data_IF_739277361862
#
_entry.id   IF_739277361862
#
_cell.length_a   1.000
_cell.length_b   1.000
_cell.length_c   1.000
_cell.angle_alpha   90.00
_cell.angle_beta   90.00
_cell.angle_gamma   90.00
#
_symmetry.space_group_name_H-M   'P 1'
#
loop_
_entity.id
_entity.type
_entity.pdbx_description
1 polymer ?
#
# COMPACT_ATOMS: atom_id res chain seq x y z
N UNK A 1 52.08 -56.79 17.87
CA UNK A 1 50.63 -56.08 17.11
C UNK A 1 49.31 -55.47 18.28
N UNK A 2 49.28 -54.63 17.88
CA UNK A 2 49.59 -53.62 16.53
C UNK A 2 48.29 -52.36 16.36
N UNK A 3 48.12 -51.42 16.97
CA UNK A 3 47.42 -49.96 16.63
C UNK A 3 45.92 -50.08 17.40
N UNK A 4 45.35 -49.06 17.08
CA UNK A 4 44.74 -47.54 18.34
C UNK A 4 43.14 -46.94 18.20
N UNK A 5 43.51 -46.69 19.40
CA UNK A 5 42.51 -45.52 19.42
C UNK A 5 40.62 -45.15 18.72
N UNK A 6 40.24 -44.89 19.10
CA UNK A 6 39.61 -43.25 18.86
C UNK A 6 38.66 -43.27 20.02
N UNK A 7 38.49 -42.25 20.96
CA UNK A 7 37.68 -41.77 21.43
C UNK A 7 36.55 -40.89 20.82
N UNK A 8 35.07 -40.15 21.17
CA UNK A 8 34.33 -39.77 20.21
C UNK A 8 34.97 -38.05 20.59
N UNK A 9 35.07 -37.26 19.88
CA UNK A 9 35.41 -35.75 20.29
C UNK A 9 33.89 -34.95 20.34
N UNK A 10 33.80 -34.06 21.50
CA UNK A 10 33.11 -33.26 22.37
C UNK A 10 33.06 -32.31 20.65
N UNK A 11 31.84 -31.84 20.26
CA UNK A 11 31.65 -30.48 19.77
C UNK A 11 31.33 -29.21 20.59
N UNK A 12 31.42 -28.46 20.49
CA UNK A 12 31.34 -27.23 21.46
C UNK A 12 30.02 -26.55 20.17
N UNK A 13 29.71 -26.22 21.07
CA UNK A 13 28.03 -25.29 20.63
C UNK A 13 28.82 -23.59 19.93
N UNK A 14 28.61 -23.58 19.18
CA UNK A 14 29.22 -22.55 18.17
C UNK A 14 27.35 -21.46 18.46
N UNK A 15 27.43 -21.10 19.67
CA UNK A 15 26.26 -19.78 19.49
C UNK A 15 26.37 -18.95 18.68
N UNK A 16 24.92 -18.37 17.73
CA UNK A 16 25.08 -17.68 16.90
C UNK A 16 25.91 -16.10 16.93
N UNK A 17 26.77 -16.18 16.23
CA UNK A 17 27.81 -15.16 16.21
C UNK A 17 26.33 -13.32 15.95
N UNK A 18 26.97 -12.61 17.29
CA UNK A 18 25.98 -11.32 17.10
C UNK A 18 26.94 -10.75 16.81
N UNK A 19 26.15 -10.35 15.33
CA UNK A 19 26.27 -9.46 14.23
C UNK A 19 26.65 -7.90 14.86
N UNK A 20 28.31 -7.80 15.17
CA UNK A 20 28.81 -6.58 15.29
C UNK A 20 28.24 -5.04 14.96
N UNK A 21 27.45 -4.53 15.29
CA UNK A 21 27.42 -2.87 13.96
C UNK A 21 28.12 -2.24 14.21
N UNK A 22 28.95 -2.19 13.28
CA UNK A 22 29.99 -1.36 13.54
C UNK A 22 29.70 0.03 13.04
N UNK A 23 29.63 0.62 14.58
CA UNK A 23 29.35 2.37 14.32
C UNK A 23 30.48 3.24 14.12
N UNK A 24 30.59 3.54 12.83
CA UNK A 24 31.95 4.52 12.79
C UNK A 24 31.16 6.08 13.21
N UNK A 25 32.30 6.73 13.94
CA UNK A 25 32.26 8.27 13.83
C UNK A 25 33.29 8.62 13.09
N UNK A 26 32.68 9.40 12.32
CA UNK A 26 33.29 10.06 10.91
C UNK A 26 32.86 11.69 11.35
N UNK A 27 33.94 12.71 11.06
CA UNK A 27 33.83 14.13 11.30
C UNK A 27 34.27 14.47 9.92
N UNK A 28 33.42 15.62 9.29
CA UNK A 28 33.29 16.10 8.12
C UNK A 28 33.79 17.77 8.37
N UNK A 29 34.52 18.28 7.30
CA UNK A 29 34.69 19.74 7.27
C UNK A 29 33.56 20.17 5.99
N UNK A 30 32.64 20.88 6.60
CA UNK A 30 31.60 21.30 5.64
C UNK A 30 31.92 23.24 5.51
N UNK A 31 32.12 23.28 4.10
CA UNK A 31 32.50 24.68 3.87
C UNK A 31 31.06 25.14 3.38
N UNK A 32 30.79 25.94 4.59
CA UNK A 32 29.03 26.99 3.90
C UNK A 32 29.57 27.97 3.37
N UNK A 33 29.46 28.14 1.89
CA UNK A 33 29.19 29.78 1.31
C UNK A 33 27.52 30.48 1.60
N UNK A 34 27.90 31.36 1.69
CA UNK A 34 27.13 32.46 2.48
C UNK A 34 25.68 32.20 1.71
N UNK A 35 24.94 31.87 2.15
CA UNK A 35 23.37 32.02 2.36
C UNK A 35 22.71 30.42 1.69
N UNK A 36 23.49 29.25 1.75
CA UNK A 36 22.61 27.92 1.21
C UNK A 36 22.69 27.52 3.05
N UNK A 37 21.57 26.99 2.66
CA UNK A 37 21.08 26.07 3.83
C UNK A 37 21.65 24.64 3.80
N UNK A 38 21.88 23.93 4.92
CA UNK A 38 22.75 22.89 4.81
C UNK A 38 21.77 21.64 3.96
N UNK A 39 20.50 21.97 3.48
CA UNK A 39 19.68 20.89 3.24
C UNK A 39 19.52 19.56 3.59
N UNK A 40 19.60 19.81 4.87
CA UNK A 40 19.35 18.82 5.99
C UNK A 40 18.46 18.27 7.07
N UNK A 41 17.51 17.92 7.03
CA UNK A 41 16.40 17.49 8.13
C UNK A 41 16.42 16.23 8.52
N UNK A 42 17.17 16.82 10.11
CA UNK A 42 17.13 15.76 11.16
C UNK A 42 15.42 15.51 11.97
N UNK A 43 15.59 14.58 12.54
CA UNK A 43 14.34 14.24 13.59
C UNK A 43 14.42 14.71 14.98
N UNK A 44 13.67 14.37 15.65
CA UNK A 44 13.98 14.36 17.08
C UNK A 44 15.41 13.54 17.96
N UNK A 45 15.75 12.81 17.33
CA UNK A 45 17.13 12.52 17.69
C UNK A 45 17.99 12.71 17.20
N UNK A 46 18.43 13.75 16.09
CA UNK A 46 19.28 14.06 15.68
C UNK A 46 19.75 13.22 14.32
N UNK A 47 19.15 12.42 13.86
CA UNK A 47 19.23 10.98 12.83
C UNK A 47 18.51 12.17 11.10
N UNK A 48 19.45 12.03 10.30
CA UNK A 48 18.99 12.47 8.98
C UNK A 48 17.99 12.12 8.25
N UNK A 49 16.30 12.78 8.16
CA UNK A 49 15.27 11.74 7.45
C UNK A 49 15.23 12.58 5.91
N UNK A 50 15.77 13.13 5.94
CA UNK A 50 15.67 14.20 4.69
C UNK A 50 16.99 14.84 4.53
N UNK A 51 17.51 14.76 2.86
CA UNK A 51 18.13 15.41 2.26
C UNK A 51 17.81 15.96 0.65
N UNK A 52 17.66 17.34 0.97
CA UNK A 52 17.29 17.84 -0.31
C UNK A 52 18.76 17.69 -1.37
N UNK A 53 18.37 17.49 -2.49
CA UNK A 53 18.91 16.88 -3.80
C UNK A 53 19.93 18.22 -4.62
N UNK A 54 21.09 18.43 -4.20
CA UNK A 54 22.33 19.87 -4.94
C UNK A 54 22.53 20.29 -3.92
N UNK A 55 21.80 20.16 -2.23
CA UNK A 55 22.59 20.86 -0.97
C UNK A 55 23.78 20.45 -0.59
N UNK A 56 24.39 20.95 0.19
CA UNK A 56 25.89 20.62 0.72
C UNK A 56 25.43 19.54 1.70
N UNK A 57 24.77 19.22 2.31
CA UNK A 57 24.27 18.03 2.48
C UNK A 57 24.32 16.51 1.41
N UNK A 58 23.92 16.54 0.28
CA UNK A 58 23.76 15.47 -0.24
C UNK A 58 25.49 15.45 -0.96
N UNK A 59 26.63 16.17 -0.92
CA UNK A 59 28.06 15.67 -0.59
C UNK A 59 28.23 14.89 0.37
N UNK A 60 28.23 15.20 2.02
CA UNK A 60 28.46 14.96 2.72
C UNK A 60 28.26 14.10 4.07
N UNK A 61 26.34 14.53 3.96
CA UNK A 61 25.60 13.40 4.73
C UNK A 61 24.42 12.13 4.23
N UNK A 62 24.39 11.22 4.83
CA UNK A 62 22.84 10.25 4.22
C UNK A 62 22.06 10.25 4.82
N UNK A 63 20.87 9.89 4.36
CA UNK A 63 19.99 9.69 5.11
C UNK A 63 20.46 8.29 6.09
N UNK A 64 19.61 8.69 7.73
CA UNK A 64 20.23 7.79 8.52
C UNK A 64 21.50 7.84 9.70
N UNK A 65 22.26 9.01 8.95
CA UNK A 65 23.39 9.48 9.34
C UNK A 65 22.54 10.16 10.98
N UNK A 66 23.49 9.94 12.29
CA UNK A 66 23.02 10.69 13.11
C UNK A 66 24.30 11.83 13.54
N UNK A 67 23.65 12.94 13.70
CA UNK A 67 24.85 13.89 14.53
C UNK A 67 24.36 14.02 15.57
N UNK A 68 25.72 14.18 16.03
CA UNK A 68 26.74 13.96 17.57
C UNK A 68 26.78 15.45 17.89
N UNK A 69 27.53 16.30 17.25
CA UNK A 69 28.15 17.37 17.88
C UNK A 69 28.76 18.17 16.13
N UNK A 70 28.25 19.70 16.32
CA UNK A 70 28.79 20.83 15.39
C UNK A 70 29.88 21.72 16.50
N UNK A 71 31.32 21.80 15.61
CA UNK A 71 32.07 22.16 16.02
C UNK A 71 32.22 22.43 17.33
N UNK A 72 32.82 20.67 17.47
CA UNK A 72 32.82 19.95 18.96
C UNK A 72 31.52 20.39 19.95
N UNK A 73 30.36 21.32 19.70
CA UNK A 73 29.40 21.12 20.94
C UNK A 73 28.58 19.96 20.06
N UNK A 74 28.13 19.03 21.39
CA UNK A 74 27.11 18.42 21.27
C UNK A 74 25.80 18.89 20.84
N UNK A 75 25.33 17.95 19.75
CA UNK A 75 23.68 18.26 19.50
C UNK A 75 22.59 17.66 20.17
N UNK A 76 21.76 18.15 20.91
CA UNK A 76 20.75 17.44 22.19
C UNK A 76 19.25 17.49 20.69
N UNK A 77 19.03 19.51 20.22
CA UNK A 77 17.94 19.05 19.74
C UNK A 77 18.03 20.00 18.52
N UNK A 78 17.29 19.43 17.51
CA UNK A 78 17.27 20.14 15.65
C UNK A 78 17.27 22.12 16.15
N UNK A 79 16.27 22.31 17.49
CA UNK A 79 16.46 23.79 17.27
C UNK A 79 17.46 24.15 17.54
N UNK A 80 18.53 23.74 18.49
CA UNK A 80 19.67 23.53 18.90
C UNK A 80 20.77 23.53 17.66
N UNK A 81 20.66 22.71 16.80
CA UNK A 81 21.53 22.66 15.33
C UNK A 81 20.83 23.75 14.58
N UNK A 82 19.93 24.69 13.97
CA UNK A 82 19.35 25.64 13.39
C UNK A 82 20.49 26.95 14.20
N UNK A 83 20.31 27.25 15.16
CA UNK A 83 20.43 28.13 16.17
C UNK A 83 22.34 28.08 15.51
N UNK A 84 23.13 27.08 16.06
CA UNK A 84 24.20 26.68 15.82
C UNK A 84 25.00 27.59 14.93
N UNK A 85 24.41 26.82 13.86
CA UNK A 85 24.26 27.40 11.88
C UNK A 85 23.92 28.58 11.68
N UNK A 86 23.53 29.27 13.13
CA UNK A 86 23.39 30.93 12.46
C UNK A 86 25.21 31.23 12.70
N UNK A 87 25.29 31.07 13.65
CA UNK A 87 27.03 31.81 14.07
C UNK A 87 28.05 30.84 13.87
N UNK A 88 27.84 29.97 12.84
CA UNK A 88 28.48 29.24 11.88
C UNK A 88 29.11 30.49 10.26
N UNK A 89 30.33 31.01 10.38
CA UNK A 89 30.62 31.89 9.57
C UNK A 89 31.43 31.60 8.24
N UNK A 90 32.24 30.57 8.24
CA UNK A 90 32.34 29.75 6.71
C UNK A 90 32.83 28.22 6.50
N UNK A 91 33.13 27.79 7.76
CA UNK A 91 33.43 26.31 8.05
C UNK A 91 32.71 25.92 9.55
N UNK A 92 32.12 24.77 9.10
CA UNK A 92 31.48 23.88 10.46
C UNK A 92 32.04 22.38 10.18
N UNK A 93 32.87 21.44 11.02
CA UNK A 93 32.96 20.97 11.63
C UNK A 93 31.79 19.89 12.11
N UNK A 94 31.45 18.87 11.54
CA UNK A 94 30.26 18.18 11.76
C UNK A 94 30.36 16.55 11.98
N UNK A 95 30.58 16.24 13.23
CA UNK A 95 30.52 14.99 13.65
C UNK A 95 29.42 14.22 13.77
N UNK A 96 29.35 13.09 12.49
CA UNK A 96 28.41 12.00 12.75
C UNK A 96 28.26 10.47 13.31
N UNK A 97 27.67 9.97 13.19
CA UNK A 97 27.73 8.50 13.69
C UNK A 97 27.26 7.84 12.51
N UNK A 98 27.54 7.01 11.27
CA UNK A 98 27.68 6.79 9.97
C UNK A 98 26.90 4.90 10.76
N UNK A 99 25.90 4.49 10.34
CA UNK A 99 25.63 3.09 10.86
C UNK A 99 24.92 3.11 9.17
N UNK A 100 25.34 2.31 8.33
CA UNK A 100 25.44 1.49 7.17
C UNK A 100 23.93 0.80 7.02
N UNK A 101 23.99 -0.23 8.28
CA UNK A 101 23.07 -0.98 8.64
C UNK A 101 21.17 0.01 8.54
N UNK A 102 21.49 0.76 9.51
CA UNK A 102 20.37 1.72 9.66
C UNK A 102 20.21 3.03 8.19
N UNK A 103 21.20 3.04 7.63
CA UNK A 103 20.60 4.01 6.65
C UNK A 103 20.06 2.78 5.47
N UNK A 104 20.88 1.71 5.41
CA UNK A 104 20.04 1.41 4.32
C UNK A 104 18.73 0.65 4.60
N UNK A 105 18.34 0.22 5.68
CA UNK A 105 17.42 0.22 6.49
C UNK A 105 16.30 1.58 6.32
N UNK A 106 16.77 2.83 6.55
CA UNK A 106 15.93 4.07 6.23
C UNK A 106 15.65 4.70 4.88
N UNK A 107 16.74 3.88 4.09
CA UNK A 107 16.71 4.78 2.48
C UNK A 107 15.74 3.46 1.26
N UNK A 108 15.50 1.99 1.85
CA UNK A 108 14.35 1.18 1.80
C UNK A 108 13.26 1.75 2.37
N UNK A 109 13.05 2.88 3.45
CA UNK A 109 11.70 2.99 3.91
C UNK A 109 11.18 4.41 3.22
N UNK A 110 12.32 5.16 2.59
CA UNK A 110 11.70 6.47 2.29
C UNK A 110 11.87 6.74 0.45
N UNK A 111 12.24 5.90 -0.20
CA UNK A 111 12.47 5.72 -1.73
C UNK A 111 11.84 5.23 -2.32
N UNK A 112 10.62 5.49 -2.77
CA UNK A 112 9.75 4.63 -3.34
C UNK A 112 9.76 5.17 -4.42
N UNK A 113 10.24 3.83 -5.85
CA UNK A 113 10.41 4.11 -7.17
C UNK A 113 9.61 5.36 -8.29
N UNK A 114 10.16 6.11 -8.92
CA UNK A 114 9.35 7.61 -9.21
C UNK A 114 8.22 6.79 -10.00
N UNK A 115 8.32 5.44 -10.88
CA UNK A 115 7.11 4.96 -11.97
C UNK A 115 6.12 4.53 -11.07
N UNK A 116 6.60 4.77 -9.35
CA UNK A 116 5.09 4.02 -8.31
C UNK A 116 4.53 5.50 -7.47
N UNK A 117 5.75 6.06 -7.46
CA UNK A 117 5.23 7.62 -7.21
C UNK A 117 4.08 8.02 -8.32
N UNK A 118 3.71 8.26 -9.46
CA UNK A 118 2.45 8.46 -9.86
C UNK A 118 1.50 7.88 -9.39
N UNK A 119 1.69 6.80 -9.13
CA UNK A 119 0.11 6.02 -8.63
C UNK A 119 -0.11 6.51 -6.99
N UNK A 120 0.73 7.51 -6.54
CA UNK A 120 0.27 8.34 -5.01
C UNK A 120 0.19 9.89 -4.83
N UNK A 121 -1.23 10.13 -4.63
CA UNK A 121 -1.36 12.01 -4.35
C UNK A 121 -0.75 11.82 -2.64
N UNK A 122 0.05 12.86 -2.59
CA UNK A 122 1.32 12.78 -1.29
C UNK A 122 0.26 13.80 -0.84
N UNK A 123 -0.36 13.34 0.28
CA UNK A 123 -0.95 14.06 1.22
C UNK A 123 -0.45 14.89 2.72
N UNK A 124 -0.43 15.91 3.09
CA UNK A 124 0.10 15.98 4.44
C UNK A 124 -0.48 15.30 5.44
N UNK A 125 -0.20 14.94 6.85
CA UNK A 125 -0.11 13.80 7.38
C UNK A 125 -0.49 12.35 6.76
N UNK A 126 0.36 12.10 5.82
CA UNK A 126 0.32 10.79 5.73
C UNK A 126 1.56 10.28 5.10
N UNK A 127 2.30 9.26 6.01
CA UNK A 127 3.46 8.88 5.50
C UNK A 127 3.25 7.06 4.03
N UNK A 128 4.54 7.50 3.65
CA UNK A 128 4.44 6.40 2.40
C UNK A 128 5.56 6.01 2.15
N UNK A 129 5.57 4.58 2.53
CA UNK A 129 6.97 3.54 2.04
C UNK A 129 6.71 2.26 1.48
N UNK A 130 7.93 1.77 0.64
CA UNK A 130 7.66 0.34 0.14
C UNK A 130 7.49 -0.78 1.45
N UNK A 131 6.80 -1.66 1.12
CA UNK A 131 6.43 -2.89 1.95
C UNK A 131 7.34 -4.11 1.33
N UNK A 132 7.72 -4.80 1.50
CA UNK A 132 8.23 -6.22 0.93
C UNK A 132 7.50 -7.35 1.75
N UNK A 133 6.86 -8.04 1.02
CA UNK A 133 6.14 -9.39 1.60
C UNK A 133 7.03 -10.49 1.03
N UNK A 134 8.29 -11.42 1.95
CA UNK A 134 8.32 -12.53 1.46
C UNK A 134 8.11 -13.83 1.71
N UNK A 135 7.54 -15.09 0.89
CA UNK A 135 6.95 -15.88 1.36
C UNK A 135 7.91 -16.64 2.12
N UNK A 136 7.56 -17.46 3.32
CA UNK A 136 8.43 -18.10 4.20
C UNK A 136 7.16 -19.26 3.92
N UNK A 137 7.74 -20.25 3.64
CA UNK A 137 7.07 -21.68 3.88
C UNK A 137 6.63 -21.72 5.07
N UNK A 138 5.36 -21.91 5.23
CA UNK A 138 4.74 -22.69 6.42
C UNK A 138 3.79 -21.38 7.39
N UNK A 139 4.40 -19.94 7.04
CA UNK A 139 3.60 -18.76 7.35
C UNK A 139 2.21 -18.52 6.28
N UNK A 140 1.28 -18.27 6.97
CA UNK A 140 0.47 -17.61 6.11
C UNK A 140 0.36 -16.03 5.79
N UNK A 141 -0.29 -15.21 4.95
CA UNK A 141 0.00 -14.19 4.57
C UNK A 141 -0.77 -13.47 6.14
N UNK A 142 -1.89 -13.87 6.21
CA UNK A 142 -2.54 -13.48 7.54
C UNK A 142 -3.01 -11.64 7.26
N UNK A 143 -3.46 -11.37 6.20
CA UNK A 143 -3.82 -10.07 5.79
C UNK A 143 -5.94 -9.92 5.84
N UNK A 144 -6.31 -9.45 6.80
CA UNK A 144 -7.34 -8.67 6.30
C UNK A 144 -7.96 -7.85 5.80
N UNK A 145 -7.89 -7.92 4.51
CA UNK A 145 -8.54 -6.51 3.96
C UNK A 145 -10.08 -5.94 3.62
N UNK A 146 -10.29 -4.78 3.27
CA UNK A 146 -11.53 -4.14 3.38
C UNK A 146 -10.79 -2.59 1.99
N UNK A 147 -12.50 -3.01 1.48
CA UNK A 147 -12.67 -1.95 0.54
C UNK A 147 -13.38 -1.14 1.19
N UNK A 148 -12.93 0.70 0.49
CA UNK A 148 -13.67 1.62 1.30
C UNK A 148 -13.35 2.95 0.56
N UNK A 149 -14.65 3.47 0.22
CA UNK A 149 -14.39 4.67 -0.92
C UNK A 149 -13.36 4.40 -2.25
N UNK A 150 -13.07 3.41 -2.80
CA UNK A 150 -12.39 2.90 -3.80
C UNK A 150 -10.85 3.22 -3.29
N UNK A 151 -11.00 2.58 -1.83
CA UNK A 151 -9.69 2.27 -1.25
C UNK A 151 -9.31 0.98 -0.61
N UNK A 152 -8.13 0.52 -0.61
CA UNK A 152 -7.42 -1.03 0.13
C UNK A 152 -7.14 -0.72 1.27
N UNK A 153 -7.53 -0.77 2.23
CA UNK A 153 -7.41 -0.74 3.57
C UNK A 153 -7.21 -2.14 4.30
N UNK A 154 -5.96 -2.20 5.07
CA UNK A 154 -5.91 -3.04 5.83
C UNK A 154 -6.88 -3.11 7.33
N UNK A 155 -7.84 -3.77 7.13
CA UNK A 155 -8.84 -3.64 8.34
C UNK A 155 -8.44 -4.60 9.52
N UNK A 156 -7.13 -5.89 9.82
CA UNK A 156 -7.35 -7.34 10.53
C UNK A 156 -5.84 -7.67 9.80
N UNK A 157 -5.10 -7.79 11.08
CA UNK A 157 -3.63 -8.47 11.06
C UNK A 157 -3.76 -10.00 11.85
N UNK A 158 -3.51 -10.97 11.14
CA UNK A 158 -3.69 -12.36 11.74
C UNK A 158 -2.43 -12.44 12.56
N UNK A 159 -2.27 -12.41 14.30
CA UNK A 159 -0.70 -12.81 14.76
C UNK A 159 0.43 -13.70 14.49
N UNK A 160 1.16 -13.61 13.88
CA UNK A 160 2.24 -14.27 14.15
C UNK A 160 2.52 -14.67 12.16
N UNK A 161 1.27 -14.16 11.13
CA UNK A 161 1.70 -14.44 10.03
C UNK A 161 2.71 -12.94 9.67
N UNK A 162 2.99 -13.36 8.44
CA UNK A 162 3.86 -12.42 7.60
C UNK A 162 3.43 -10.99 7.33
N UNK A 163 1.95 -10.89 7.41
CA UNK A 163 2.05 -9.57 7.81
C UNK A 163 1.70 -8.74 9.03
N UNK A 164 1.81 -9.62 10.21
CA UNK A 164 1.89 -8.87 11.36
C UNK A 164 3.35 -8.32 11.84
N UNK A 165 3.89 -8.54 10.98
CA UNK A 165 5.34 -7.58 11.12
C UNK A 165 5.52 -6.24 9.94
N UNK A 166 4.56 -6.57 8.81
CA UNK A 166 4.59 -5.32 7.87
C UNK A 166 3.72 -4.31 7.57
N UNK A 167 2.40 -4.83 8.43
CA UNK A 167 1.50 -3.73 8.13
C UNK A 167 0.63 -3.86 9.43
N UNK A 168 0.44 -2.47 9.93
CA UNK A 168 -0.60 -2.59 10.70
C UNK A 168 -2.60 -2.04 10.36
N UNK A 169 -2.91 -2.61 10.93
CA UNK A 169 -4.85 -2.21 11.33
C UNK A 169 -4.94 -1.02 10.88
N UNK A 170 -5.27 0.01 9.65
CA UNK A 170 -5.19 0.78 9.09
C UNK A 170 -4.49 1.66 7.79
N UNK A 171 -3.90 0.91 7.58
CA UNK A 171 -2.73 1.17 6.75
C UNK A 171 -3.48 1.07 5.22
N UNK A 172 -3.25 1.62 4.29
CA UNK A 172 -4.13 1.86 2.90
C UNK A 172 -2.84 1.22 2.25
N UNK A 173 -3.04 0.74 1.18
CA UNK A 173 -2.50 -0.20 0.15
C UNK A 173 -3.24 0.31 -1.07
N UNK A 174 -2.12 1.03 -2.05
CA UNK A 174 -1.83 2.40 -3.09
C UNK A 174 -1.63 1.50 -4.21
N UNK A 175 -0.72 0.43 -4.38
CA UNK A 175 -0.87 -0.42 -5.29
C UNK A 175 0.15 -1.60 -4.72
N UNK A 176 0.05 -2.65 -5.95
CA UNK A 176 0.82 -3.98 -6.16
C UNK A 176 1.87 -4.52 -7.05
N UNK A 177 3.17 -3.96 -6.76
CA UNK A 177 3.86 -4.56 -7.86
C UNK A 177 3.87 -3.24 -9.36
N UNK A 178 3.81 -1.84 -8.32
CA UNK A 178 3.79 -1.32 -10.06
C UNK A 178 2.14 -0.98 -9.90
N UNK A 179 1.11 -1.92 -10.09
CA UNK A 179 -0.16 -1.79 -10.29
C UNK A 179 -1.35 -1.16 -9.17
N UNK A 180 -1.41 0.53 -9.46
CA UNK A 180 -2.29 1.24 -8.59
C UNK A 180 -3.83 -0.02 -8.20
N UNK A 181 -4.43 0.22 -7.25
CA UNK A 181 -5.37 -1.24 -6.52
C UNK A 181 -6.47 0.08 -6.30
N UNK A 182 -7.43 -0.15 -7.04
CA UNK A 182 -8.53 0.86 -5.88
C UNK A 182 -9.68 -0.81 -4.94
N UNK A 183 -9.65 -1.95 -5.81
CA UNK A 183 -10.93 -2.82 -5.20
C UNK A 183 -9.95 -3.66 -4.44
N UNK A 184 -10.37 -4.63 -3.11
CA UNK A 184 -9.94 -5.90 -2.17
C UNK A 184 -9.81 -7.04 -3.26
N UNK A 185 -10.92 -7.02 -4.48
CA UNK A 185 -10.53 -8.22 -4.78
C UNK A 185 -9.57 -7.99 -6.21
N UNK A 186 -9.50 -7.02 -6.79
CA UNK A 186 -7.97 -6.64 -7.55
C UNK A 186 -7.28 -6.77 -6.79
N UNK A 187 -6.77 -6.28 -5.48
CA UNK A 187 -5.49 -6.15 -4.85
C UNK A 187 -5.52 -7.76 -4.03
N UNK A 188 -6.61 -8.58 -4.14
CA UNK A 188 -6.11 -10.24 -3.75
C UNK A 188 -5.83 -11.24 -4.57
N UNK A 189 -6.39 -10.86 -5.44
CA UNK A 189 -5.96 -11.51 -6.99
C UNK A 189 -4.31 -11.17 -7.23
N UNK A 190 -3.82 -10.09 -7.26
CA UNK A 190 -2.97 -9.31 -7.86
C UNK A 190 -2.01 -9.83 -6.91
N UNK A 191 -1.84 -9.86 -5.53
CA UNK A 191 -0.91 -10.40 -4.07
C UNK A 191 -0.93 -11.52 -4.99
N UNK A 192 -2.12 -12.74 -4.64
CA UNK A 192 -1.95 -14.17 -4.96
C UNK A 192 -1.08 -14.43 -6.30
N UNK A 193 -0.83 -13.84 -7.10
CA UNK A 193 -0.34 -14.14 -8.55
C UNK A 193 0.78 -14.14 -8.66
N UNK A 194 0.97 -12.82 -7.76
CA UNK A 194 3.06 -12.37 -7.37
C UNK A 194 3.81 -13.54 -6.34
N UNK A 195 2.55 -13.56 -5.30
CA UNK A 195 3.27 -14.79 -4.14
C UNK A 195 3.25 -16.00 -4.92
N UNK A 196 2.61 -16.30 -5.86
CA UNK A 196 2.82 -17.30 -6.40
C UNK A 196 3.68 -17.86 -7.42
N UNK A 197 4.27 -16.49 -8.54
CA UNK A 197 5.36 -16.58 -9.31
C UNK A 197 6.49 -16.25 -8.70
N UNK A 198 6.59 -15.54 -7.78
CA UNK A 198 8.06 -14.63 -7.18
C UNK A 198 8.79 -14.91 -6.10
N UNK A 199 7.49 -15.60 -5.07
CA UNK A 199 7.27 -15.52 -4.02
C UNK A 199 7.54 -14.49 -3.09
N UNK A 200 7.70 -13.30 -3.68
CA UNK A 200 7.82 -11.76 -3.27
C UNK A 200 6.70 -10.90 -3.60
N UNK A 201 6.90 -9.92 -3.27
CA UNK A 201 5.89 -9.24 -3.81
C UNK A 201 5.84 -7.73 -2.58
N UNK A 202 6.35 -6.48 -3.62
CA UNK A 202 6.45 -5.04 -2.84
C UNK A 202 4.86 -4.50 -3.47
N UNK A 203 4.76 -3.29 -2.24
CA UNK A 203 3.46 -2.69 -1.71
C UNK A 203 4.38 -1.35 -1.69
N UNK A 204 3.21 -0.24 -2.00
CA UNK A 204 3.17 0.80 -1.97
C UNK A 204 2.40 1.03 -0.53
N UNK A 205 2.65 1.33 0.72
CA UNK A 205 1.79 1.74 1.73
C UNK A 205 1.54 3.08 2.50
N UNK A 206 0.20 3.76 1.90
CA UNK A 206 -0.10 5.11 2.57
C UNK A 206 -0.12 4.76 4.49
N UNK A 207 -0.13 4.92 5.31
CA UNK A 207 0.42 4.81 6.45
C UNK A 207 0.03 6.05 7.35
N UNK A 208 -1.50 6.66 7.74
CA UNK A 208 -1.66 7.89 8.55
C UNK A 208 -1.00 8.14 9.79
N UNK A 209 0.03 9.46 9.93
CA UNK A 209 0.74 9.65 11.06
C UNK A 209 -0.28 10.25 12.05
N UNK A 210 -0.62 11.59 11.52
CA UNK A 210 -1.87 12.39 12.44
C UNK A 210 -2.58 11.59 13.12
N UNK A 211 -3.41 11.89 14.12
CA UNK A 211 -4.11 11.54 15.30
C UNK A 211 -5.53 11.35 14.46
N UNK A 212 -5.75 12.65 13.73
CA UNK A 212 -7.01 12.79 13.31
C UNK A 212 -7.16 11.78 12.39
N UNK A 213 -6.24 11.37 11.56
CA UNK A 213 -6.50 10.55 10.09
C UNK A 213 -6.59 9.30 10.62
N UNK A 214 -5.83 8.88 11.91
CA UNK A 214 -5.79 7.69 12.97
C UNK A 214 -7.50 7.58 13.19
N UNK A 215 -7.89 8.13 14.05
CA UNK A 215 -9.26 8.37 14.31
C UNK A 215 -10.30 8.43 13.00
N UNK A 216 -9.84 8.89 12.07
CA UNK A 216 -11.18 8.68 10.91
C UNK A 216 -11.14 7.07 10.24
N UNK A 217 -9.68 6.67 10.22
CA UNK A 217 -9.75 5.20 9.69
C UNK A 217 -10.41 4.62 10.77
N UNK A 218 -10.09 4.54 11.93
CA UNK A 218 -10.45 3.77 12.52
C UNK A 218 -12.10 3.77 13.12
N UNK A 219 -12.71 5.09 12.89
CA UNK A 219 -13.99 5.43 12.82
C UNK A 219 -14.60 4.65 11.71
N UNK A 220 -14.12 4.99 10.17
CA UNK A 220 -14.79 4.19 9.18
C UNK A 220 -14.37 2.24 9.11
N UNK A 221 -13.45 2.07 9.40
CA UNK A 221 -13.34 0.54 9.61
C UNK A 221 -13.90 -0.06 10.40
N UNK A 222 -14.18 0.66 11.40
CA UNK A 222 -15.73 0.41 12.13
C UNK A 222 -17.16 0.72 12.28
N UNK A 223 -17.16 1.54 11.35
CA UNK A 223 -18.68 1.64 10.50
C UNK A 223 -18.72 -0.05 9.48
N UNK A 224 -19.62 -0.28 10.62
CA UNK A 224 -20.02 -1.36 10.32
C UNK A 224 -20.90 -1.26 8.75
N UNK A 225 -20.88 -2.00 7.71
CA UNK A 225 -21.43 -1.72 6.24
C UNK A 225 -22.94 -1.82 7.16
N UNK A 226 -23.52 -0.37 6.90
CA UNK A 226 -24.79 0.36 7.32
C UNK A 226 -25.28 0.25 5.59
N UNK A 227 -25.38 -0.63 5.02
CA UNK A 227 -26.05 -0.78 4.09
C UNK A 227 -27.41 -0.04 4.73
N UNK A 228 -27.62 0.96 5.26
CA UNK A 228 -28.58 1.93 5.64
C UNK A 228 -28.43 2.42 4.14
N UNK A 229 -29.74 2.56 3.65
CA UNK A 229 -29.72 3.33 2.80
C UNK A 229 -29.70 5.21 2.71
N UNK A 230 -28.80 5.69 1.71
CA UNK A 230 -28.48 7.34 2.28
C UNK A 230 -30.30 7.69 3.14
N UNK A 231 -31.35 7.14 2.69
CA UNK A 231 -32.45 7.56 3.13
C UNK A 231 -33.12 6.32 3.78
N UNK A 232 -33.34 6.71 4.86
CA UNK A 232 -34.59 5.95 5.59
C UNK A 232 -35.78 5.51 5.67
N UNK A 233 -35.99 4.83 4.94
CA UNK A 233 -37.36 4.30 4.46
C UNK A 233 -38.64 4.66 5.62
N UNK A 234 -39.34 5.53 5.15
CA UNK A 234 -40.31 5.93 6.29
C UNK A 234 -41.00 4.42 6.99
N UNK A 235 -41.84 4.66 7.97
CA UNK A 235 -42.57 3.21 8.86
C UNK A 235 -43.48 2.85 7.86
N UNK A 236 -44.24 4.09 7.04
CA UNK A 236 -45.45 4.17 6.21
C UNK A 236 -45.26 3.09 5.06
N UNK A 237 -43.97 3.74 4.38
CA UNK A 237 -43.30 3.25 3.25
C UNK A 237 -43.16 1.49 3.20
N UNK A 238 -42.63 1.24 4.71
CA UNK A 238 -42.04 -0.10 4.87
C UNK A 238 -43.03 -0.86 5.19
N UNK A 239 -44.33 -0.39 5.93
CA UNK A 239 -45.45 -1.17 6.01
C UNK A 239 -46.12 -1.54 4.50
N UNK A 240 -46.38 -0.50 3.43
CA UNK A 240 -46.96 -0.52 2.52
C UNK A 240 -46.34 -1.48 1.65
N UNK A 241 -45.02 -1.30 1.29
CA UNK A 241 -44.07 -2.40 0.89
C UNK A 241 -43.94 -3.64 1.06
N UNK A 242 -44.19 -3.94 2.64
CA UNK A 242 -44.49 -5.48 3.08
C UNK A 242 -45.79 -6.00 2.87
N UNK A 243 -46.96 -5.25 3.01
CA UNK A 243 -48.44 -5.45 2.47
C UNK A 243 -48.26 -5.90 1.04
N UNK A 244 -47.66 -4.99 -0.68
CA UNK A 244 -47.53 -5.59 -1.42
C UNK A 244 -46.71 -6.77 -1.82
N UNK A 245 -45.57 -6.63 -1.16
CA UNK A 245 -44.79 -8.33 -1.01
C UNK A 245 -45.76 -9.31 -0.39
N UNK A 246 -46.40 -9.22 0.57
CA UNK A 246 -47.13 -10.50 0.91
C UNK A 246 -48.60 -10.78 -0.23
N UNK A 247 -48.85 -9.42 -0.73
CA UNK A 247 -50.05 -9.62 -2.08
C UNK A 247 -49.36 -10.30 -3.05
N UNK A 248 -48.30 -9.85 -3.62
CA UNK A 248 -48.02 -10.24 -4.59
C UNK A 248 -47.29 -11.89 -4.65
N UNK A 249 -46.96 -12.27 -3.11
CA UNK A 249 -46.36 -13.48 -3.06
C UNK A 249 -47.72 -14.12 -2.86
N UNK A 250 -49.29 -13.65 -2.33
CA UNK A 250 -50.69 -15.01 -2.48
C UNK A 250 -50.74 -14.39 -3.60
N UNK A 251 -50.45 -13.68 -4.85
CA UNK A 251 -50.98 -13.72 -6.12
C UNK A 251 -50.88 -15.21 -6.49
N UNK A 252 -51.74 -15.74 -6.42
CA UNK A 252 -51.47 -17.20 -7.41
C UNK A 252 -51.19 -16.97 -9.12
N UNK A 253 -50.56 -17.60 -9.82
CA UNK A 253 -50.29 -17.55 -10.63
C UNK A 253 -51.49 -17.44 -11.75
N UNK A 254 -52.26 -16.52 -12.62
CA UNK A 254 -53.19 -16.86 -13.26
C UNK A 254 -53.19 -18.00 -14.11
N UNK A 255 -55.00 -19.01 -13.83
CA UNK A 255 -54.65 -19.87 -14.94
C UNK A 255 -54.56 -19.83 -16.28
N UNK A 256 -53.48 -20.56 -16.87
CA UNK A 256 -53.18 -20.31 -18.31
C UNK A 256 -54.63 -19.96 -19.54
N UNK A 257 -53.94 -18.95 -19.94
CA UNK A 257 -55.15 -18.76 -20.49
C UNK A 257 -56.15 -19.56 -21.22
N UNK A 258 -57.06 -20.05 -21.54
CA UNK A 258 -57.73 -21.08 -22.69
C UNK A 258 -57.62 -20.95 -23.87
N UNK A 259 -57.21 -19.64 -23.88
CA UNK A 259 -57.09 -19.33 -25.46
C UNK A 259 -55.90 -20.55 -25.83
N UNK A 260 -55.63 -21.81 -26.66
CA UNK A 260 -54.56 -22.09 -27.03
C UNK A 260 -53.76 -21.31 -28.08
N UNK A 261 -52.65 -20.49 -27.96
CA UNK A 261 -51.66 -20.40 -28.92
C UNK A 261 -51.21 -21.50 -29.60
N UNK A 262 -51.86 -22.68 -30.01
CA UNK A 262 -51.40 -23.35 -30.74
C UNK A 262 -50.61 -22.69 -31.84
N UNK A 263 -49.38 -22.82 -31.98
CA UNK A 263 -48.10 -23.02 -32.98
C UNK A 263 -49.61 -22.60 -34.14
N UNK A 264 -50.10 -21.15 -34.37
CA UNK A 264 -50.29 -20.31 -35.69
C UNK A 264 -49.16 -19.87 -36.43
N UNK A 265 -48.83 -20.58 -37.46
CA UNK A 265 -47.90 -19.98 -38.40
C UNK A 265 -48.03 -18.73 -38.83
N UNK A 266 -47.68 -17.95 -38.00
CA UNK A 266 -47.56 -16.24 -38.69
C UNK A 266 -47.81 -15.06 -37.66
N UNK A 267 -47.65 -15.56 -36.05
CA UNK A 267 -47.70 -14.09 -35.19
C UNK A 267 -46.20 -14.07 -34.88
N UNK A 268 -45.38 -12.94 -35.68
CA UNK A 268 -43.79 -12.47 -35.01
C UNK A 268 -44.02 -11.28 -33.79
N UNK A 269 -45.17 -11.54 -32.72
CA UNK A 269 -44.93 -10.80 -31.56
C UNK A 269 -45.33 -11.22 -30.51
N UNK A 270 -44.26 -12.23 -29.69
CA UNK A 270 -43.63 -11.72 -28.54
C UNK A 270 -42.61 -13.02 -28.21
N UNK A 271 -41.58 -13.00 -29.50
CA UNK A 271 -40.64 -13.79 -28.74
C UNK A 271 -40.03 -13.22 -27.36
N UNK A 272 -40.56 -13.51 -25.88
CA UNK A 272 -39.46 -13.18 -24.77
C UNK A 272 -37.99 -13.03 -24.88
N UNK A 273 -37.67 -12.20 -24.79
CA UNK A 273 -36.44 -11.63 -24.81
C UNK A 273 -35.50 -13.06 -23.94
N UNK A 274 -34.61 -13.70 -24.13
CA UNK A 274 -34.08 -14.70 -23.46
C UNK A 274 -32.43 -13.82 -23.56
N UNK A 275 -31.69 -13.86 -22.85
CA UNK A 275 -30.61 -13.40 -23.30
C UNK A 275 -29.42 -14.55 -23.11
N UNK A 276 -28.75 -15.14 -24.36
CA UNK A 276 -27.17 -15.93 -24.12
C UNK A 276 -26.44 -15.34 -23.31
N UNK A 277 -26.14 -16.45 -22.48
CA UNK A 277 -25.38 -15.70 -21.94
C UNK A 277 -23.56 -16.19 -22.46
N UNK A 278 -23.40 -16.19 -23.69
CA UNK A 278 -22.26 -15.96 -24.28
C UNK A 278 -21.82 -14.45 -24.38
N UNK A 279 -21.22 -14.39 -23.59
CA UNK A 279 -20.90 -12.45 -24.12
C UNK A 279 -19.51 -12.44 -25.28
N UNK A 280 -20.52 -11.91 -26.43
CA UNK A 280 -19.86 -11.27 -27.57
C UNK A 280 -19.00 -10.47 -27.94
N UNK A 281 -17.85 -10.32 -27.45
CA UNK A 281 -17.05 -9.47 -27.54
C UNK A 281 -16.94 -8.62 -29.05
N UNK A 282 -17.18 -7.62 -29.31
CA UNK A 282 -16.83 -6.53 -30.31
C UNK A 282 -15.47 -5.80 -29.72
N UNK A 283 -14.57 -5.84 -31.05
CA UNK A 283 -13.50 -4.97 -30.81
C UNK A 283 -14.17 -4.37 -31.48
N UNK A 284 -14.22 -3.08 -31.28
CA UNK A 284 -14.66 -1.47 -31.68
C UNK A 284 -13.21 -1.06 -32.33
N UNK A 285 -12.82 -1.14 -32.89
CA UNK A 285 -11.23 -0.48 -33.40
C UNK A 285 -12.29 1.16 -34.22
N UNK A 286 -11.23 2.30 -33.99
CA UNK A 286 -11.61 3.42 -33.83
C UNK A 286 -11.05 3.40 -35.19
N UNK A 287 -11.84 4.18 -36.05
CA UNK A 287 -11.75 4.50 -37.45
C UNK A 287 -10.99 5.33 -37.48
N UNK A 288 -9.34 5.22 -37.68
CA UNK A 288 -8.57 6.45 -37.96
C UNK A 288 -7.20 5.50 -39.00
N UNK A 289 -8.21 5.17 -40.44
CA UNK A 289 -7.66 5.77 -41.77
C UNK A 289 -7.90 4.94 -42.92
N UNK A 290 -8.61 6.04 -43.03
CA UNK A 290 -8.21 5.99 -44.56
C UNK A 290 -9.26 4.61 -45.22
N UNK A 291 -10.13 4.08 -45.11
CA UNK A 291 -10.72 3.22 -46.01
C UNK A 291 -12.53 3.19 -45.91
N UNK A 292 -12.98 3.38 -47.32
CA UNK A 292 -14.65 4.11 -47.23
C UNK A 292 -15.45 2.84 -47.53
N UNK A 293 -16.11 2.51 -45.80
CA UNK A 293 -16.97 1.78 -45.52
C UNK A 293 -18.21 1.04 -47.25
N UNK A 294 -18.58 0.16 -47.66
CA UNK A 294 -19.62 -0.41 -48.24
C UNK A 294 -20.63 -0.28 -47.12
N UNK A 295 -21.72 0.25 -48.07
CA UNK A 295 -23.47 -0.22 -47.60
C UNK A 295 -24.50 -1.31 -47.77
N UNK A 296 -24.14 -1.85 -46.95
CA UNK A 296 -25.45 -3.21 -46.42
C UNK A 296 -26.58 -2.72 -46.48
N UNK A 297 -27.48 -3.69 -47.43
CA UNK A 297 -28.54 -3.67 -47.37
C UNK A 297 -29.28 -3.76 -46.11
N UNK A 298 -30.41 -3.27 -45.84
CA UNK A 298 -31.41 -3.63 -45.14
C UNK A 298 -32.63 -4.74 -45.51
N UNK A 299 -32.47 -6.05 -44.37
CA UNK A 299 -34.03 -6.69 -44.58
C UNK A 299 -34.63 -6.36 -43.37
#
# INVERSE_FOLDING_TARGET
MSSPEKSPTNFPNKSPEKTENVETKITFEVPLDDGEPLGATPNERMIVVKIQKGSIADKFLHVGDQLIALNEIPLKDPDHLYELLQYVDTKMRLTIKRNDKRTEDMLAKIQIPEDREKNILKRDGYSYFLATLNVTKGKKLGIGIRNLNNRVIVSKCDRGSLADEIFLPGDRICDVEGIPVSDKDVCRRLMVNYLQKDNKVTLVIERPDHEEAKKFIFRELNKTRSTDPSYKMNTDVKQIAALERQRIKAYEKPAKSILSSGPSKGSKTSKGITFENDVYEYYIVSDNEGKQLRKVKKY
#
